data_IF_105290643538
#
_entry.id   IF_105290643538
#
_cell.length_a   1.000
_cell.length_b   1.000
_cell.length_c   1.000
_cell.angle_alpha   90.00
_cell.angle_beta   90.00
_cell.angle_gamma   90.00
#
_symmetry.space_group_name_H-M   'P 1'
#
loop_
_entity.id
_entity.type
_entity.pdbx_description
1 polymer ?
#
# COMPACT_ATOMS: atom_id res chain seq x y z
N UNK A 1 8.78 -49.14 47.21
CA UNK A 1 8.84 -49.76 49.00
C UNK A 1 9.87 -51.00 49.29
N UNK A 2 9.84 -52.06 48.45
CA UNK A 2 10.96 -53.32 48.72
C UNK A 2 12.26 -52.72 49.15
N UNK A 3 12.88 -51.75 48.91
CA UNK A 3 14.17 -51.42 48.95
C UNK A 3 14.48 -50.81 50.01
N UNK A 4 13.12 -50.36 50.97
CA UNK A 4 13.24 -49.78 52.19
C UNK A 4 13.05 -51.31 53.13
N UNK A 5 12.12 -51.96 52.82
CA UNK A 5 12.28 -52.84 53.93
C UNK A 5 13.61 -53.53 53.69
N UNK A 6 14.22 -54.00 52.63
CA UNK A 6 15.80 -54.53 52.54
C UNK A 6 16.40 -53.67 53.22
N UNK A 7 16.37 -52.26 53.32
CA UNK A 7 17.40 -51.48 54.18
C UNK A 7 17.35 -51.90 55.71
N UNK A 8 16.08 -51.78 56.03
CA UNK A 8 15.47 -52.27 57.75
C UNK A 8 15.77 -53.45 57.95
N UNK A 9 16.05 -54.60 57.15
CA UNK A 9 16.45 -55.74 57.48
C UNK A 9 17.84 -56.10 57.73
N UNK A 10 18.52 -55.40 56.40
CA UNK A 10 19.80 -55.61 57.01
C UNK A 10 20.78 -54.61 57.61
N UNK A 11 19.77 -53.59 58.70
CA UNK A 11 20.31 -52.72 59.80
C UNK A 11 19.11 -53.43 60.98
N UNK A 12 18.86 -54.52 61.41
CA UNK A 12 18.21 -54.96 62.02
C UNK A 12 19.57 -56.41 62.78
N UNK A 13 19.70 -56.01 63.94
CA UNK A 13 20.62 -57.30 64.56
C UNK A 13 19.99 -58.16 64.82
N UNK A 14 20.44 -59.33 65.20
CA UNK A 14 20.30 -60.99 65.37
C UNK A 14 19.00 -60.75 66.30
N UNK A 15 19.07 -59.53 67.20
CA UNK A 15 18.20 -59.66 68.84
C UNK A 15 16.93 -58.83 68.14
N UNK A 16 16.94 -58.60 66.77
CA UNK A 16 15.58 -57.65 66.38
C UNK A 16 15.85 -55.90 66.55
N UNK A 17 17.09 -55.88 67.26
CA UNK A 17 17.24 -54.16 67.26
C UNK A 17 17.93 -53.17 66.30
N UNK A 18 17.15 -52.56 65.85
CA UNK A 18 17.26 -51.56 64.90
C UNK A 18 18.55 -50.32 64.89
N UNK A 19 19.68 -50.25 64.24
CA UNK A 19 20.36 -49.33 64.21
C UNK A 19 19.98 -48.48 63.03
N UNK A 20 18.63 -47.18 64.12
CA UNK A 20 18.46 -46.40 63.39
C UNK A 20 19.52 -45.14 62.97
N UNK A 21 20.31 -45.03 63.15
CA UNK A 21 21.42 -44.09 62.30
C UNK A 21 21.70 -44.44 61.36
N UNK A 22 22.43 -45.31 60.71
CA UNK A 22 22.80 -46.22 59.82
C UNK A 22 21.32 -46.78 58.48
N UNK A 23 20.40 -47.06 59.04
CA UNK A 23 19.18 -47.38 58.67
C UNK A 23 18.72 -45.55 57.63
N UNK A 24 19.15 -44.98 58.52
CA UNK A 24 18.74 -43.26 57.83
C UNK A 24 19.67 -43.32 56.95
N UNK A 25 20.44 -43.30 57.34
CA UNK A 25 21.79 -42.75 56.33
C UNK A 25 21.97 -43.80 55.16
N UNK A 26 21.54 -44.89 55.00
CA UNK A 26 21.36 -45.88 53.85
C UNK A 26 20.03 -45.27 53.12
N UNK A 27 19.01 -45.10 54.16
CA UNK A 27 17.78 -44.47 53.46
C UNK A 27 17.90 -42.90 52.57
N UNK A 28 18.99 -42.35 53.10
CA UNK A 28 18.69 -40.94 52.86
C UNK A 28 19.82 -40.61 51.55
N UNK A 29 20.95 -41.78 51.59
CA UNK A 29 21.55 -42.24 50.17
C UNK A 29 20.58 -42.89 48.97
N UNK A 30 20.01 -43.54 49.41
CA UNK A 30 19.26 -43.99 47.94
C UNK A 30 17.51 -42.92 47.67
N UNK A 31 17.42 -42.17 47.99
CA UNK A 31 15.98 -41.94 48.26
C UNK A 31 15.75 -40.71 46.92
N UNK A 32 16.96 -40.44 46.64
CA UNK A 32 17.10 -39.33 45.28
C UNK A 32 16.95 -40.04 44.26
N UNK A 33 17.70 -41.49 44.61
CA UNK A 33 17.45 -42.55 43.19
C UNK A 33 16.49 -43.27 42.60
N UNK A 34 15.15 -43.24 44.01
CA UNK A 34 13.99 -44.07 44.26
C UNK A 34 13.14 -43.25 45.00
N UNK A 35 13.31 -42.23 44.71
CA UNK A 35 11.94 -41.19 45.53
C UNK A 35 11.75 -40.59 44.08
N UNK A 36 11.11 -39.80 43.13
CA UNK A 36 10.80 -38.78 42.91
C UNK A 36 10.23 -37.51 43.63
N UNK A 37 10.80 -36.74 43.79
CA UNK A 37 10.15 -35.26 44.59
C UNK A 37 8.96 -35.44 44.24
N UNK A 38 7.94 -34.99 44.96
CA UNK A 38 6.20 -34.83 44.83
C UNK A 38 6.17 -33.54 44.06
N UNK A 39 6.98 -32.33 43.90
CA UNK A 39 6.76 -31.08 42.84
C UNK A 39 7.62 -31.35 41.62
N UNK A 40 8.65 -32.43 41.65
CA UNK A 40 8.99 -32.81 39.77
C UNK A 40 7.62 -33.70 39.86
N UNK A 41 7.41 -34.77 40.11
CA UNK A 41 6.06 -35.34 39.79
C UNK A 41 5.72 -34.17 38.73
N UNK A 42 4.37 -33.92 39.98
CA UNK A 42 3.25 -33.29 39.90
C UNK A 42 3.66 -31.64 38.21
N UNK A 43 4.80 -31.21 38.39
CA UNK A 43 5.55 -30.45 37.27
C UNK A 43 5.15 -31.46 36.24
N UNK A 44 5.39 -32.60 35.86
CA UNK A 44 5.69 -33.89 35.25
C UNK A 44 4.22 -33.93 34.61
N UNK A 45 4.07 -34.57 35.49
CA UNK A 45 2.26 -35.03 35.35
C UNK A 45 1.48 -33.61 34.40
N UNK A 46 1.68 -32.05 35.37
CA UNK A 46 1.00 -31.00 34.29
C UNK A 46 1.30 -31.05 32.74
N UNK A 47 2.96 -31.41 33.08
CA UNK A 47 3.19 -31.09 31.34
C UNK A 47 3.08 -32.31 30.76
N UNK A 48 3.05 -33.29 30.76
CA UNK A 48 1.77 -34.52 30.17
C UNK A 48 0.83 -34.40 29.62
N UNK A 49 0.21 -33.91 30.62
CA UNK A 49 -1.35 -33.61 30.36
C UNK A 49 -1.85 -32.54 29.59
N UNK A 50 -0.61 -31.37 29.40
CA UNK A 50 -0.44 -30.24 28.26
C UNK A 50 -0.05 -30.67 27.00
N UNK A 51 0.85 -31.57 27.15
CA UNK A 51 1.16 -32.40 25.82
C UNK A 51 0.42 -33.44 25.01
N UNK A 52 0.00 -34.21 26.38
CA UNK A 52 -1.87 -34.89 25.27
C UNK A 52 -2.62 -34.03 24.70
N UNK A 53 -2.59 -33.09 25.65
CA UNK A 53 -3.92 -31.48 25.09
C UNK A 53 -3.40 -31.26 23.62
N UNK A 54 -2.37 -31.09 23.65
CA UNK A 54 -1.61 -30.15 22.66
C UNK A 54 -1.87 -30.65 21.36
N UNK A 55 -1.14 -32.68 21.62
CA UNK A 55 -1.73 -33.81 20.37
C UNK A 55 -2.63 -33.97 20.10
N UNK A 56 -3.58 -33.99 20.81
CA UNK A 56 -5.04 -34.08 20.30
C UNK A 56 -5.47 -32.60 19.75
N UNK A 57 -4.99 -31.93 20.37
CA UNK A 57 -5.79 -30.25 19.37
C UNK A 57 -5.26 -30.20 17.84
N UNK A 58 -3.21 -30.89 17.97
CA UNK A 58 -2.99 -30.69 16.33
C UNK A 58 -3.46 -32.04 15.42
N UNK A 59 -3.95 -33.05 16.15
CA UNK A 59 -4.74 -34.32 15.23
C UNK A 59 -6.15 -34.19 15.17
N UNK A 60 -6.53 -32.95 15.95
CA UNK A 60 -8.05 -32.33 15.64
C UNK A 60 -7.56 -31.29 14.18
N UNK A 61 -6.69 -30.47 14.55
CA UNK A 61 -6.44 -29.92 13.18
C UNK A 61 -5.52 -30.20 11.96
N UNK A 62 -5.64 -31.44 12.14
CA UNK A 62 -4.87 -32.42 10.53
C UNK A 62 -5.53 -32.77 10.17
N UNK A 63 -6.76 -33.44 10.97
CA UNK A 63 -8.28 -34.07 10.57
C UNK A 63 -8.80 -33.20 9.83
N UNK A 64 -8.99 -31.69 10.96
CA UNK A 64 -9.82 -30.39 10.39
C UNK A 64 -9.14 -29.94 8.89
N UNK A 65 -7.95 -29.93 9.11
CA UNK A 65 -7.05 -29.57 7.41
C UNK A 65 -7.33 -30.69 6.47
N UNK A 66 -7.74 -31.96 6.97
CA UNK A 66 -8.05 -33.07 5.87
C UNK A 66 -9.13 -32.69 5.36
N UNK A 67 -10.26 -32.10 6.33
CA UNK A 67 -11.57 -32.40 5.86
C UNK A 67 -11.96 -31.52 5.20
N UNK A 68 -11.09 -29.92 5.34
CA UNK A 68 -11.46 -28.62 4.22
C UNK A 68 -11.03 -28.59 2.68
N UNK A 69 -10.72 -29.73 2.34
CA UNK A 69 -10.49 -29.82 0.99
C UNK A 69 -9.09 -29.90 0.27
N UNK A 70 -9.00 -31.23 -0.33
CA UNK A 70 -7.32 -31.54 -0.88
C UNK A 70 -6.57 -30.23 -1.13
N UNK A 71 -5.08 -30.50 -0.71
CA UNK A 71 -4.34 -29.37 -1.21
C UNK A 71 -4.55 -29.05 -2.53
N UNK A 72 -4.92 -30.25 -3.25
CA UNK A 72 -5.23 -29.75 -4.96
C UNK A 72 -6.34 -28.86 -5.01
N UNK A 73 -6.74 -28.68 -4.32
CA UNK A 73 -8.74 -27.84 -4.48
C UNK A 73 -7.89 -26.22 -4.12
N UNK A 74 -7.30 -26.41 -2.96
CA UNK A 74 -7.15 -25.39 -2.59
C UNK A 74 -4.99 -24.47 -3.70
N UNK A 75 -5.03 -25.62 -4.59
CA UNK A 75 -3.92 -25.05 -5.35
C UNK A 75 -4.56 -24.74 -6.64
N UNK A 76 -5.27 -25.31 -6.86
CA UNK A 76 -6.53 -25.10 -8.11
C UNK A 76 -6.88 -23.71 -7.78
N UNK A 77 -7.57 -23.36 -7.40
CA UNK A 77 -7.90 -22.30 -6.30
C UNK A 77 -6.63 -21.37 -6.21
N UNK A 78 -5.82 -21.29 -6.24
CA UNK A 78 -4.44 -20.19 -6.32
C UNK A 78 -4.34 -19.81 -8.01
N UNK A 79 -3.93 -21.17 -8.35
CA UNK A 79 -3.84 -20.77 -9.87
C UNK A 79 -5.08 -20.22 -10.81
N UNK A 80 -6.22 -20.48 -10.24
CA UNK A 80 -7.36 -20.13 -10.83
C UNK A 80 -7.34 -18.35 -10.49
N UNK A 81 -6.37 -17.82 -9.39
CA UNK A 81 -6.58 -16.65 -8.71
C UNK A 81 -5.70 -15.76 -9.16
N UNK A 82 -4.46 -16.53 -9.58
CA UNK A 82 -3.47 -16.05 -9.99
C UNK A 82 -3.69 -15.42 -11.64
N UNK A 83 -4.40 -16.57 -12.51
CA UNK A 83 -4.74 -16.68 -14.02
C UNK A 83 -5.40 -15.36 -13.72
N UNK A 84 -6.31 -15.46 -12.82
CA UNK A 84 -7.54 -14.15 -12.88
C UNK A 84 -7.07 -12.71 -12.62
N UNK A 85 -5.92 -12.63 -11.69
CA UNK A 85 -5.10 -11.50 -11.38
C UNK A 85 -4.50 -10.89 -12.88
N UNK A 86 -3.80 -12.24 -12.83
CA UNK A 86 -2.86 -11.71 -14.34
C UNK A 86 -3.86 -10.84 -15.74
N UNK A 87 -5.08 -11.92 -16.08
CA UNK A 87 -6.40 -11.18 -16.94
C UNK A 87 -6.37 -9.57 -16.21
N UNK A 88 -6.97 -9.65 -15.44
CA UNK A 88 -7.17 -8.36 -14.61
C UNK A 88 -6.21 -6.66 -14.90
N UNK A 89 -4.89 -7.77 -14.03
CA UNK A 89 -3.67 -6.57 -14.72
C UNK A 89 -3.67 -6.44 -16.06
N UNK A 90 -3.70 -7.33 -17.01
CA UNK A 90 -3.70 -6.96 -18.45
C UNK A 90 -5.18 -5.85 -18.96
N UNK A 91 -6.13 -6.41 -18.40
CA UNK A 91 -7.18 -5.52 -18.63
C UNK A 91 -7.18 -4.15 -18.17
N UNK A 92 -6.80 -3.88 -16.85
CA UNK A 92 -6.55 -2.69 -16.26
C UNK A 92 -5.74 -2.19 -17.27
N UNK A 93 -4.65 -2.34 -17.47
CA UNK A 93 -3.38 -1.48 -18.14
C UNK A 93 -3.94 -0.92 -19.56
N UNK A 94 -4.49 -2.25 -20.55
CA UNK A 94 -5.35 -1.81 -21.39
C UNK A 94 -6.76 -0.57 -21.38
N UNK A 95 -7.52 -0.58 -20.05
CA UNK A 95 -7.92 -0.30 -20.20
C UNK A 95 -7.25 1.84 -19.63
N UNK A 96 -6.49 1.68 -19.00
CA UNK A 96 -5.89 3.04 -18.57
C UNK A 96 -5.29 3.25 -20.00
N UNK A 97 -4.87 2.71 -21.05
CA UNK A 97 -4.02 2.62 -21.95
C UNK A 97 -4.84 3.84 -23.36
N UNK A 98 -6.36 2.96 -23.30
CA UNK A 98 -7.53 3.77 -23.99
C UNK A 98 -8.47 4.37 -23.33
N UNK A 99 -8.25 4.77 -22.12
CA UNK A 99 -8.53 6.01 -21.57
C UNK A 99 -7.55 7.13 -21.63
N UNK A 100 -6.74 7.10 -21.72
CA UNK A 100 -5.35 8.36 -22.10
C UNK A 100 -5.66 8.63 -23.60
N UNK A 101 -5.64 7.55 -24.52
CA UNK A 101 -6.04 7.78 -25.68
C UNK A 101 -7.31 8.27 -26.30
N UNK A 102 -8.70 8.16 -25.49
CA UNK A 102 -9.84 8.91 -25.33
C UNK A 102 -9.42 10.21 -24.77
N UNK A 103 -8.99 10.76 -23.44
CA UNK A 103 -8.53 11.77 -23.16
C UNK A 103 -8.25 12.55 -24.48
N UNK A 104 -7.00 12.04 -24.73
CA UNK A 104 -6.18 12.88 -25.79
C UNK A 104 -6.74 13.08 -27.16
N UNK A 105 -7.19 11.75 -27.96
CA UNK A 105 -8.64 12.32 -28.77
C UNK A 105 -9.22 12.86 -28.88
N UNK A 106 -10.60 13.15 -27.44
CA UNK A 106 -11.03 13.96 -27.26
C UNK A 106 -10.84 15.77 -26.98
N UNK A 107 -9.09 15.87 -26.46
CA UNK A 107 -8.87 16.85 -26.42
C UNK A 107 -8.54 17.58 -28.17
N UNK A 108 -7.78 16.79 -28.85
CA UNK A 108 -7.31 16.84 -30.27
C UNK A 108 -8.67 17.32 -30.80
N UNK A 109 -9.37 16.84 -30.96
CA UNK A 109 -10.98 17.09 -31.57
C UNK A 109 -11.78 17.98 -31.05
N UNK A 110 -11.79 18.47 -30.07
CA UNK A 110 -12.28 19.82 -29.34
C UNK A 110 -13.03 20.84 -30.19
N UNK A 111 -11.92 21.18 -31.30
CA UNK A 111 -12.79 21.86 -32.49
C UNK A 111 -13.51 21.02 -33.66
N UNK A 112 -13.44 19.48 -33.91
CA UNK A 112 -14.19 19.53 -34.81
C UNK A 112 -16.44 19.85 -34.37
N UNK A 113 -16.93 19.37 -35.15
CA UNK A 113 -18.59 19.59 -34.76
C UNK A 113 -19.15 18.00 -34.45
N UNK A 114 -18.05 17.33 -34.80
CA UNK A 114 -18.76 15.70 -34.74
C UNK A 114 -17.38 14.99 -34.57
N UNK A 115 -16.90 15.15 -32.95
CA UNK A 115 -16.01 14.89 -32.12
C UNK A 115 -15.90 13.38 -31.75
N UNK A 116 -17.12 12.76 -31.79
CA UNK A 116 -17.11 10.88 -31.62
C UNK A 116 -17.51 10.32 -33.26
N UNK A 117 -17.81 10.89 -34.22
CA UNK A 117 -17.30 10.64 -35.87
C UNK A 117 -15.98 10.41 -36.13
N UNK A 118 -15.27 11.73 -35.62
CA UNK A 118 -14.23 11.77 -35.85
C UNK A 118 -12.67 11.16 -35.24
N UNK A 119 -13.47 10.58 -34.17
CA UNK A 119 -12.17 9.49 -33.12
C UNK A 119 -12.43 8.65 -34.44
N UNK A 120 -13.28 7.75 -34.55
CA UNK A 120 -13.45 6.94 -35.12
C UNK A 120 -12.49 6.54 -36.33
N UNK A 121 -11.97 8.07 -37.08
CA UNK A 121 -10.96 7.70 -38.13
C UNK A 121 -9.83 7.73 -38.15
N UNK A 122 -9.69 8.05 -36.34
CA UNK A 122 -8.08 7.82 -35.87
C UNK A 122 -7.76 6.22 -35.97
N UNK A 123 -6.70 5.91 -35.97
CA UNK A 123 -5.69 5.15 -35.92
C UNK A 123 -4.69 4.74 -34.68
N UNK A 124 -5.63 4.19 -34.19
CA UNK A 124 -5.00 3.99 -32.42
C UNK A 124 -3.91 3.16 -32.62
N UNK A 125 -3.49 2.08 -33.48
CA UNK A 125 -2.61 0.66 -33.66
C UNK A 125 -1.21 1.87 -33.61
N UNK A 126 -1.19 3.11 -34.49
CA UNK A 126 0.03 3.93 -34.98
C UNK A 126 0.31 5.34 -33.84
N UNK A 127 -0.46 5.13 -32.56
CA UNK A 127 -0.46 6.25 -31.30
C UNK A 127 0.65 5.67 -30.29
N UNK A 128 1.26 6.19 -29.86
CA UNK A 128 2.48 5.83 -28.70
C UNK A 128 2.21 6.59 -27.60
N UNK A 129 2.04 6.61 -26.40
CA UNK A 129 2.11 7.00 -25.19
C UNK A 129 3.36 7.11 -25.01
N UNK A 130 3.79 8.50 -24.82
CA UNK A 130 5.40 8.71 -24.34
C UNK A 130 5.60 9.21 -23.18
N UNK A 131 6.29 8.92 -22.10
CA UNK A 131 6.64 9.03 -20.81
C UNK A 131 6.39 10.34 -20.14
N UNK A 132 6.03 11.13 -20.88
CA UNK A 132 5.13 12.71 -20.27
C UNK A 132 4.18 12.34 -20.49
N UNK A 133 3.27 11.38 -20.72
CA UNK A 133 1.74 11.48 -20.66
C UNK A 133 0.94 12.07 -22.40
N UNK A 134 2.37 12.26 -23.34
CA UNK A 134 1.48 12.76 -24.35
C UNK A 134 1.33 11.35 -25.37
N UNK A 135 0.19 11.92 -26.33
CA UNK A 135 0.21 10.52 -27.21
C UNK A 135 1.03 11.28 -28.65
N UNK A 136 2.13 10.52 -29.26
CA UNK A 136 2.52 10.62 -30.55
C UNK A 136 1.85 10.03 -31.51
N UNK A 137 1.76 10.85 -32.42
CA UNK A 137 0.86 10.77 -33.98
C UNK A 137 -0.14 11.04 -34.10
N UNK A 138 -0.90 11.48 -33.04
CA UNK A 138 -2.04 12.24 -32.85
C UNK A 138 -2.04 13.14 -33.32
N UNK A 139 -1.52 13.95 -33.39
CA UNK A 139 -1.57 15.64 -33.68
C UNK A 139 -1.36 15.37 -35.59
N UNK A 140 -0.42 14.10 -36.16
CA UNK A 140 -0.29 14.54 -37.64
C UNK A 140 -1.79 14.03 -38.19
N UNK A 141 -1.85 12.89 -37.82
CA UNK A 141 -3.48 12.32 -37.66
C UNK A 141 -4.56 13.38 -37.73
N UNK A 142 -4.39 14.16 -36.93
CA UNK A 142 -5.90 15.25 -36.77
C UNK A 142 -5.52 15.97 -37.61
N UNK A 143 -4.23 16.58 -37.92
CA UNK A 143 -3.83 17.45 -39.05
C UNK A 143 -4.15 17.41 -40.58
N UNK A 144 -4.14 15.58 -40.90
CA UNK A 144 -4.86 15.28 -41.94
C UNK A 144 -6.48 15.12 -42.40
N UNK A 145 -6.91 14.85 -40.76
CA UNK A 145 -8.51 14.74 -40.84
C UNK A 145 -8.96 16.26 -41.15
N UNK A 146 -8.30 17.31 -40.77
CA UNK A 146 -8.55 18.65 -40.50
C UNK A 146 -8.27 19.46 -42.00
N UNK A 147 -7.03 19.03 -42.93
CA UNK A 147 -7.10 18.57 -44.42
C UNK A 147 -8.06 18.45 -45.58
N UNK A 148 -8.53 17.15 -44.80
CA UNK A 148 -9.23 16.10 -45.45
C UNK A 148 -10.88 16.86 -45.21
N UNK A 149 -11.02 16.97 -44.10
CA UNK A 149 -13.03 17.67 -43.64
C UNK A 149 -12.87 18.65 -43.27
N UNK A 150 -12.17 19.90 -43.95
CA UNK A 150 -12.13 21.38 -43.47
C UNK A 150 -13.87 21.44 -42.76
N UNK A 151 -14.82 21.36 -43.40
CA UNK A 151 -16.19 21.61 -43.29
C UNK A 151 -16.33 20.89 -41.95
N UNK A 152 -15.69 20.11 -41.31
CA UNK A 152 -16.31 19.36 -40.15
C UNK A 152 -15.60 20.30 -38.85
N UNK A 153 -14.62 20.66 -39.16
CA UNK A 153 -13.85 21.45 -38.03
C UNK A 153 -14.28 22.93 -38.01
N UNK A 154 -14.55 23.40 -37.08
CA UNK A 154 -14.88 25.19 -36.50
C UNK A 154 -13.83 25.66 -36.98
N UNK A 155 -14.02 26.76 -37.65
CA UNK A 155 -12.60 27.94 -37.91
C UNK A 155 -12.30 28.14 -36.59
N UNK A 156 -10.94 28.24 -36.66
CA UNK A 156 -10.23 28.78 -35.45
C UNK A 156 -10.29 30.15 -35.43
N UNK A 157 -11.26 30.45 -34.32
CA UNK A 157 -11.74 31.98 -34.14
C UNK A 157 -10.49 32.57 -33.62
N UNK A 158 -9.71 33.23 -34.38
CA UNK A 158 -8.56 34.27 -34.61
C UNK A 158 -9.26 35.75 -34.20
N UNK A 159 -9.54 35.65 -33.18
CA UNK A 159 -10.28 37.44 -32.76
C UNK A 159 -9.20 37.50 -31.55
N UNK A 160 -9.36 38.72 -31.68
CA UNK A 160 -8.54 40.10 -30.47
C UNK A 160 -10.40 40.10 -29.48
N UNK A 161 -10.05 39.82 -28.25
CA UNK A 161 -10.85 40.16 -27.18
C UNK A 161 -11.50 41.48 -27.21
N UNK A 162 -12.60 41.55 -27.78
CA UNK A 162 -13.29 43.37 -27.73
C UNK A 162 -12.68 43.82 -26.32
N UNK A 163 -12.30 45.10 -26.67
CA UNK A 163 -11.59 45.90 -25.68
C UNK A 163 -13.06 46.92 -24.91
N UNK A 164 -13.52 45.60 -23.97
CA UNK A 164 -15.07 46.32 -23.43
C UNK A 164 -14.59 48.14 -22.79
N UNK A 165 -14.69 48.72 -22.70
CA UNK A 165 -14.32 50.22 -22.20
C UNK A 165 -15.58 50.21 -21.57
N UNK A 166 -15.73 49.82 -20.28
CA UNK A 166 -16.77 49.78 -19.41
C UNK A 166 -17.14 48.86 -18.35
N UNK A 167 -15.90 47.40 -18.05
CA UNK A 167 -16.44 47.00 -16.66
C UNK A 167 -14.82 47.24 -16.24
N UNK A 168 -14.99 47.96 -14.61
CA UNK A 168 -13.99 47.74 -13.88
C UNK A 168 -13.77 46.34 -13.03
N UNK A 169 -13.06 45.61 -13.56
CA UNK A 169 -12.64 44.56 -13.44
C UNK A 169 -11.55 44.88 -12.32
N UNK A 170 -10.94 44.69 -11.26
CA UNK A 170 -10.71 45.03 -10.23
C UNK A 170 -9.05 44.51 -10.40
N UNK A 171 -8.20 45.23 -11.72
CA UNK A 171 -7.15 44.80 -11.25
C UNK A 171 -6.81 46.72 -11.18
N UNK A 172 -6.16 46.02 -9.96
CA UNK A 172 -5.61 47.32 -8.90
C UNK A 172 -4.44 48.18 -9.97
N UNK A 173 -4.24 49.36 -10.32
CA UNK A 173 -3.49 49.76 -10.96
C UNK A 173 -1.68 49.44 -10.69
N UNK A 174 -1.09 49.27 -11.79
CA UNK A 174 0.55 49.10 -11.48
C UNK A 174 0.93 50.01 -10.39
N UNK A 175 0.23 51.37 -10.35
CA UNK A 175 0.75 52.80 -9.28
C UNK A 175 0.59 51.93 -7.69
N UNK A 176 -1.14 51.46 -7.98
CA UNK A 176 -1.60 50.72 -6.30
C UNK A 176 -0.63 49.45 -5.87
N UNK A 177 -0.35 48.74 -6.73
CA UNK A 177 0.16 47.40 -6.25
C UNK A 177 1.40 47.65 -6.01
N UNK A 178 2.51 49.07 -6.23
CA UNK A 178 3.53 49.43 -6.37
C UNK A 178 3.66 50.18 -5.03
N UNK A 179 2.30 50.90 -4.52
CA UNK A 179 2.25 51.68 -3.15
C UNK A 179 2.02 50.84 -2.07
N UNK A 180 1.13 49.34 -2.61
CA UNK A 180 1.33 48.18 -1.44
C UNK A 180 2.64 47.71 -0.95
N UNK A 181 3.54 47.26 -2.10
CA UNK A 181 4.65 46.90 -2.36
C UNK A 181 6.10 48.08 -1.27
N UNK A 182 5.69 48.95 -1.50
CA UNK A 182 6.56 49.93 -1.04
C UNK A 182 6.09 50.52 0.50
N UNK A 183 5.41 49.95 0.92
CA UNK A 183 4.56 50.49 2.25
C UNK A 183 5.10 49.02 3.32
N UNK A 184 4.91 48.43 2.17
CA UNK A 184 5.06 47.13 3.10
C UNK A 184 6.46 46.74 3.88
N UNK A 185 6.33 46.57 5.38
CA UNK A 185 7.41 46.64 5.95
C UNK A 185 7.53 44.97 6.25
N UNK A 186 7.29 44.03 5.80
CA UNK A 186 7.49 42.43 5.51
C UNK A 186 8.72 42.14 4.55
N UNK A 187 8.69 43.01 3.45
CA UNK A 187 9.87 42.99 2.23
C UNK A 187 10.55 43.72 2.36
N UNK A 188 12.03 43.31 2.13
CA UNK A 188 13.22 43.53 2.08
C UNK A 188 13.50 44.98 1.61
N UNK A 189 13.96 45.90 2.29
CA UNK A 189 14.11 47.30 1.75
C UNK A 189 14.70 47.72 0.61
N UNK A 190 15.50 46.93 0.08
CA UNK A 190 15.65 47.05 -1.32
C UNK A 190 14.41 46.85 -2.45
N UNK A 191 13.77 46.18 -1.74
CA UNK A 191 12.54 45.85 -3.19
C UNK A 191 11.01 46.96 -2.56
N UNK A 192 10.75 47.43 -1.38
CA UNK A 192 10.70 48.85 -1.12
C UNK A 192 11.40 50.18 -1.69
N UNK A 193 12.36 50.19 -1.68
CA UNK A 193 13.37 51.28 -2.37
C UNK A 193 13.00 51.40 -3.72
N UNK A 194 12.92 50.21 -4.33
CA UNK A 194 12.59 49.55 -6.01
C UNK A 194 11.40 50.35 -6.19
N UNK A 195 10.66 49.77 -5.59
CA UNK A 195 8.64 49.91 -5.57
C UNK A 195 8.25 51.68 -5.81
N UNK A 196 9.26 52.27 -4.43
CA UNK A 196 9.29 53.81 -4.45
C UNK A 196 9.53 54.59 -5.79
N UNK A 197 11.23 54.28 -5.98
CA UNK A 197 11.58 54.92 -7.56
C UNK A 197 10.73 54.42 -8.86
N UNK A 198 9.92 53.76 -8.73
CA UNK A 198 9.27 53.45 -9.72
C UNK A 198 8.52 54.04 -9.51
N UNK A 199 7.06 53.95 -8.73
CA UNK A 199 6.36 54.94 -8.26
C UNK A 199 6.39 56.61 -8.51
N UNK A 200 7.64 57.15 -8.02
CA UNK A 200 8.19 58.50 -8.36
C UNK A 200 8.13 58.88 -10.18
N UNK A 201 8.73 57.67 -10.60
CA UNK A 201 8.95 57.76 -11.93
C UNK A 201 7.77 57.67 -13.08
N UNK A 202 6.60 57.15 -12.41
CA UNK A 202 5.07 57.19 -13.40
C UNK A 202 4.77 58.51 -13.69
N UNK A 203 4.21 58.88 -14.44
CA UNK A 203 3.61 60.07 -15.07
C UNK A 203 2.38 59.96 -14.04
N UNK A 204 2.00 61.12 -13.35
CA UNK A 204 1.21 61.84 -12.41
C UNK A 204 -0.21 62.04 -13.43
N UNK A 205 -1.18 60.96 -13.31
CA UNK A 205 -2.41 61.79 -13.85
C UNK A 205 -2.54 62.68 -13.21
N UNK A 206 -3.10 63.52 -14.13
CA UNK A 206 -4.00 64.78 -14.25
C UNK A 206 -5.35 64.72 -14.13
#
# INVERSE_FOLDING_TARGET
MEWIKNILEKHTDADGKLNLAEAIKEINKQAPENVVPKDQYNTTAEAKKQLEADVKARDKQLEDLKKAGSVEDLQKQLEAAQEANKKAKTEYEAAITNMKYDAAIEKALSNALHPDLMSGKIDRTKLKIKEDGTVEGLDDQVKGLKETYKDLFKPDKTGRTPKNVGVIENQGTEREELLKLANDMSKPLIERVAAKNKLASMPEEE
#
